data_IF_941415624390
#
_entry.id   IF_941415624390
#
_cell.length_a   1.000
_cell.length_b   1.000
_cell.length_c   1.000
_cell.angle_alpha   90.00
_cell.angle_beta   90.00
_cell.angle_gamma   90.00
#
_symmetry.space_group_name_H-M   'P 1'
#
loop_
_entity.id
_entity.type
_entity.pdbx_description
1 polymer ?
#
# COMPACT_ATOMS: atom_id res chain seq x y z
N UNK A 1 -18.94 0.32 0.53
CA UNK A 1 -18.50 0.88 -0.39
C UNK A 1 -18.98 2.86 -0.47
N UNK A 2 -17.75 3.04 -0.01
CA UNK A 2 -16.97 4.61 -0.02
C UNK A 2 -15.77 4.27 0.26
N UNK A 3 -14.47 4.19 -1.18
CA UNK A 3 -13.28 4.46 -1.11
C UNK A 3 -13.13 5.47 -0.92
N UNK A 4 -12.11 5.75 0.93
CA UNK A 4 -12.31 6.92 1.40
C UNK A 4 -11.42 8.27 0.10
N UNK A 5 -12.01 9.32 0.13
CA UNK A 5 -11.29 10.25 -1.13
C UNK A 5 -9.45 10.32 -1.59
N UNK A 6 -9.12 10.10 -0.33
CA UNK A 6 -7.67 10.13 -0.29
C UNK A 6 -6.84 8.89 -1.18
N UNK A 7 -7.82 7.65 -1.43
CA UNK A 7 -6.87 6.62 -2.46
C UNK A 7 -6.73 7.55 -4.02
N UNK A 8 -7.54 8.05 -4.14
CA UNK A 8 -7.32 9.08 -5.73
C UNK A 8 -5.89 10.06 -5.59
N UNK A 9 -5.51 10.50 -4.62
CA UNK A 9 -4.28 11.47 -4.53
C UNK A 9 -2.98 10.62 -4.27
N UNK A 10 -2.91 9.71 -3.40
CA UNK A 10 -2.00 8.56 -2.77
C UNK A 10 -1.69 7.28 -3.51
N UNK A 11 -0.02 7.60 -3.90
CA UNK A 11 0.26 6.05 -4.78
C UNK A 11 0.06 5.31 -4.32
N UNK A 12 0.76 4.80 -3.41
CA UNK A 12 0.94 3.72 -2.53
C UNK A 12 -0.63 3.07 -2.14
N UNK A 13 -1.17 3.83 -1.17
CA UNK A 13 -2.68 3.54 -0.47
C UNK A 13 -3.20 2.81 -1.58
N UNK A 14 -3.68 3.66 -2.74
CA UNK A 14 -4.09 3.36 -4.01
C UNK A 14 -4.30 1.86 -4.38
N UNK A 15 -2.75 1.47 -4.66
CA UNK A 15 -2.41 0.11 -4.99
C UNK A 15 -2.63 -0.75 -3.88
N UNK A 16 -2.68 -0.63 -2.86
CA UNK A 16 -3.31 -1.05 -1.73
C UNK A 16 -4.55 -1.63 -1.77
N UNK A 17 -5.63 -0.77 -1.52
CA UNK A 17 -6.73 -0.68 -1.74
C UNK A 17 -7.74 -0.70 -3.20
N UNK A 18 -6.76 -0.83 -4.54
CA UNK A 18 -7.30 -1.83 -5.92
C UNK A 18 -7.02 -3.24 -5.43
N UNK A 19 -5.83 -3.64 -4.72
CA UNK A 19 -5.86 -5.32 -4.30
C UNK A 19 -6.32 -5.64 -3.46
N UNK A 20 -6.45 -5.17 -2.47
CA UNK A 20 -7.78 -5.29 -1.60
C UNK A 20 -9.51 -5.71 -1.98
N UNK A 21 -9.78 -4.71 -2.66
CA UNK A 21 -11.17 -5.00 -3.44
C UNK A 21 -10.90 -5.89 -4.45
N UNK A 22 -9.85 -6.20 -5.12
CA UNK A 22 -10.39 -7.23 -6.56
C UNK A 22 -9.55 -8.81 -5.85
N UNK A 23 -8.57 -8.87 -4.70
CA UNK A 23 -8.64 -10.26 -4.32
C UNK A 23 -9.57 -10.35 -2.88
N UNK A 24 -10.69 -9.98 -2.56
CA UNK A 24 -11.40 -9.63 -1.17
C UNK A 24 -10.38 -9.67 0.13
N UNK A 25 -9.59 -8.92 -0.07
CA UNK A 25 -8.67 -8.99 0.99
C UNK A 25 -8.75 -8.08 2.40
N UNK A 26 -9.09 -8.04 3.23
CA UNK A 26 -9.81 -7.19 4.37
C UNK A 26 -8.45 -6.53 5.40
N UNK A 27 -7.30 -7.22 5.45
CA UNK A 27 -6.45 -6.67 6.28
C UNK A 27 -4.67 -6.89 5.95
N UNK A 28 -4.55 -6.95 4.59
CA UNK A 28 -3.28 -7.17 4.31
C UNK A 28 -2.08 -6.65 4.57
N UNK A 29 -0.97 -7.56 5.18
CA UNK A 29 0.21 -6.58 5.16
C UNK A 29 0.71 -6.95 3.99
N UNK A 30 1.24 -5.43 3.01
CA UNK A 30 1.31 -5.35 1.69
C UNK A 30 3.04 -5.69 1.70
N UNK A 31 3.10 -6.18 0.18
CA UNK A 31 4.69 -5.71 -0.16
C UNK A 31 4.30 -4.90 -1.55
N UNK A 32 4.57 -3.52 -1.47
CA UNK A 32 4.96 -2.84 -2.81
C UNK A 32 6.25 -2.51 -3.76
N UNK A 33 6.18 -3.15 -4.81
CA UNK A 33 7.33 -3.18 -5.52
C UNK A 33 7.23 -2.84 -6.58
N UNK A 34 7.82 -1.46 -7.08
CA UNK A 34 8.14 -0.69 -8.04
C UNK A 34 9.25 -0.52 -8.70
N UNK A 35 9.32 0.13 -10.05
CA UNK A 35 11.17 0.57 -9.95
C UNK A 35 11.27 1.86 -9.29
N UNK A 36 10.81 2.33 -8.65
CA UNK A 36 11.18 3.58 -7.13
C UNK A 36 11.21 3.21 -6.15
N UNK A 37 9.98 2.02 -5.50
CA UNK A 37 10.03 2.02 -4.24
C UNK A 37 10.06 0.10 -3.88
N UNK A 38 10.10 -0.02 -2.61
CA UNK A 38 10.24 -1.30 -2.03
C UNK A 38 9.67 -1.02 -0.68
N UNK A 39 8.19 -1.65 -0.79
CA UNK A 39 7.75 -1.02 0.46
C UNK A 39 6.79 -2.26 1.06
N UNK A 40 7.21 -2.31 2.85
CA UNK A 40 6.08 -3.15 3.52
C UNK A 40 5.20 -2.38 4.48
N UNK A 41 4.22 -2.69 3.78
CA UNK A 41 3.18 -1.31 4.58
C UNK A 41 1.75 -2.66 5.20
N UNK A 42 1.04 -2.08 5.97
CA UNK A 42 -0.33 -2.23 6.67
C UNK A 42 -1.23 -0.83 7.12
N UNK A 43 -2.28 -1.42 7.09
CA UNK A 43 -3.02 -0.35 7.74
C UNK A 43 -3.16 -0.64 9.68
N UNK A 44 -2.63 0.09 10.37
CA UNK A 44 -2.68 0.48 11.96
C UNK A 44 -2.66 1.85 12.22
N UNK A 45 -3.29 1.66 13.70
CA UNK A 45 -3.81 2.54 14.28
C UNK A 45 -4.38 3.67 13.28
N UNK A 46 -5.49 3.34 12.76
CA UNK A 46 -6.47 4.35 11.67
C UNK A 46 -5.52 4.89 10.42
N UNK A 47 -4.60 4.50 9.59
CA UNK A 47 -3.74 4.54 8.88
C UNK A 47 -2.98 3.76 7.95
N UNK A 48 -2.42 4.09 7.04
CA UNK A 48 -1.44 3.12 6.60
C UNK A 48 0.10 3.48 6.86
N UNK A 49 0.65 1.99 7.44
CA UNK A 49 2.13 2.59 7.67
C UNK A 49 3.16 1.88 7.57
N UNK A 50 4.41 2.74 7.07
CA UNK A 50 5.38 1.81 6.59
C UNK A 50 5.72 0.93 7.59
N UNK A 51 6.13 -0.30 7.35
CA UNK A 51 6.73 -1.60 8.38
C UNK A 51 8.37 -1.16 8.49
N UNK A 52 8.75 -1.28 6.67
CA UNK A 52 10.22 -1.46 6.29
C UNK A 52 10.52 -0.93 4.79
N UNK A 53 11.01 -0.56 4.25
CA UNK A 53 11.48 0.25 3.45
C UNK A 53 12.61 -0.18 2.63
N UNK A 54 13.20 -0.12 1.37
CA UNK A 54 14.69 -0.05 1.01
C UNK A 54 14.98 0.75 1.28
N UNK A 55 16.48 1.33 1.36
CA UNK A 55 17.49 2.11 1.90
C UNK A 55 18.29 2.73 0.78
N UNK A 56 18.71 1.87 -0.23
CA UNK A 56 19.42 2.00 -1.30
C UNK A 56 18.55 2.18 -2.68
N UNK A 57 18.27 1.23 -3.47
CA UNK A 57 17.68 0.80 -4.32
C UNK A 57 16.83 0.05 -4.61
N UNK A 58 15.43 0.54 -5.08
CA UNK A 58 14.30 -0.31 -5.78
C UNK A 58 14.35 -1.47 -6.25
N UNK A 59 13.79 -2.78 -5.88
CA UNK A 59 13.78 -4.10 -6.29
C UNK A 59 13.71 -4.02 -8.07
N UNK A 60 12.36 -3.18 -8.00
CA UNK A 60 11.84 -3.32 -9.43
C UNK A 60 12.45 -2.12 -10.54
#
# INVERSE_FOLDING_TARGET
MLLPPIALYLKIPAHIEIGRFLCKIDDPLTLYVSGGNTIVSAYESDRYQIFGETLDIPIG
#
